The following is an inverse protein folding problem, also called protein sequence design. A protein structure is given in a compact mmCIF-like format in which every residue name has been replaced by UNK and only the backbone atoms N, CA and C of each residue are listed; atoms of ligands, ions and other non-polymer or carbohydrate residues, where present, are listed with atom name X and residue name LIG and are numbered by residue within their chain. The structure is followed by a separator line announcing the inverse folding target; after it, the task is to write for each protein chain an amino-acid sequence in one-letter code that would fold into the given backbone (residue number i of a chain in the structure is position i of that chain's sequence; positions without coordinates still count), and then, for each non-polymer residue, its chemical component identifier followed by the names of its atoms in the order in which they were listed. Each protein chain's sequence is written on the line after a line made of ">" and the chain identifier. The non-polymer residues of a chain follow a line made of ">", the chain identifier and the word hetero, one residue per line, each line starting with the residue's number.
data_IF_317650096576
#
_entry.id   IF_317650096576
#
_cell.length_a   1.000
_cell.length_b   1.000
_cell.length_c   1.000
_cell.angle_alpha   90.00
_cell.angle_beta   90.00
_cell.angle_gamma   90.00
#
_symmetry.space_group_name_H-M   'P 1'
#
loop_
_entity.id
_entity.type
_entity.pdbx_description
1 polymer ?
#
# COMPACT_ATOMS: atom_id res chain seq x y z
N UNK A 1 -78.05 28.98 -21.18
CA UNK A 1 -79.12 27.72 -20.08
C UNK A 1 -77.60 27.13 -19.62
N UNK A 2 -76.83 27.20 -18.48
CA UNK A 2 -77.43 26.93 -17.01
C UNK A 2 -76.94 25.50 -16.97
N UNK A 3 -75.92 24.97 -16.15
CA UNK A 3 -75.42 25.35 -14.53
C UNK A 3 -74.12 24.42 -14.14
N UNK A 4 -73.23 25.14 -13.74
CA UNK A 4 -72.98 25.13 -12.72
C UNK A 4 -72.98 23.96 -11.82
N UNK A 5 -72.20 23.25 -11.39
CA UNK A 5 -71.52 22.75 -10.31
C UNK A 5 -70.04 22.37 -9.64
N UNK A 6 -69.71 23.13 -8.62
CA UNK A 6 -68.53 23.40 -8.28
C UNK A 6 -68.77 22.06 -7.22
N UNK A 7 -66.99 21.20 -7.47
CA UNK A 7 -66.47 20.49 -5.93
C UNK A 7 -65.17 20.82 -5.55
N UNK A 8 -65.00 21.12 -4.76
CA UNK A 8 -63.98 21.55 -3.77
C UNK A 8 -63.32 20.82 -4.01
N UNK A 9 -61.75 20.56 -4.16
CA UNK A 9 -60.66 19.23 -3.53
C UNK A 9 -59.61 20.24 -2.83
N UNK A 10 -59.54 19.42 -1.25
CA UNK A 10 -58.34 20.35 -0.24
C UNK A 10 -57.40 19.79 -1.29
N UNK A 11 -56.10 20.58 -1.19
CA UNK A 11 -54.45 20.42 -1.77
C UNK A 11 -54.26 18.98 -0.61
N UNK A 12 -53.30 17.95 -1.33
CA UNK A 12 -52.26 17.29 -0.63
C UNK A 12 -51.41 17.51 0.39
N UNK A 13 -51.53 17.16 1.40
CA UNK A 13 -50.64 17.11 2.44
C UNK A 13 -49.16 17.32 2.20
N UNK A 14 -48.25 18.12 2.74
CA UNK A 14 -46.85 18.43 3.04
C UNK A 14 -46.05 17.18 2.36
N UNK A 15 -45.23 17.55 1.13
CA UNK A 15 -44.24 16.99 0.87
C UNK A 15 -43.05 16.94 2.42
N UNK A 16 -42.99 15.76 3.17
CA UNK A 16 -41.58 15.85 4.18
C UNK A 16 -40.46 15.90 3.45
N UNK A 17 -39.79 16.75 3.74
CA UNK A 17 -38.34 17.52 3.64
C UNK A 17 -37.42 16.47 3.59
N UNK A 18 -36.69 15.49 3.36
CA UNK A 18 -35.96 14.71 3.60
C UNK A 18 -34.46 15.71 3.97
N UNK A 19 -33.98 16.01 5.49
CA UNK A 19 -33.07 16.60 5.27
C UNK A 19 -31.48 15.68 4.19
N UNK A 20 -31.19 16.10 3.44
CA UNK A 20 -29.86 15.61 3.21
C UNK A 20 -28.98 15.31 4.33
N UNK A 21 -28.49 13.53 4.09
CA UNK A 21 -27.30 12.95 5.00
C UNK A 21 -25.81 14.54 5.64
N UNK A 22 -25.43 14.04 6.85
CA UNK A 22 -24.44 15.16 6.82
C UNK A 22 -23.28 14.65 6.01
N UNK A 23 -22.89 15.59 5.60
CA UNK A 23 -21.89 15.29 4.77
C UNK A 23 -20.47 15.08 5.55
N UNK A 24 -19.30 13.85 5.09
CA UNK A 24 -18.56 13.50 6.18
C UNK A 24 -17.55 14.81 6.61
N UNK A 25 -17.40 14.88 7.86
CA UNK A 25 -16.50 16.01 8.26
C UNK A 25 -15.37 15.85 8.01
N UNK A 26 -14.51 16.43 7.14
CA UNK A 26 -13.12 15.97 6.29
C UNK A 26 -12.50 16.25 8.00
N UNK A 27 -11.58 15.06 8.78
CA UNK A 27 -10.86 15.18 9.61
C UNK A 27 -9.53 16.04 8.99
N UNK A 28 -9.24 17.12 9.95
CA UNK A 28 -8.05 17.49 9.70
C UNK A 28 -6.74 17.20 11.29
N UNK A 29 -6.53 15.91 10.02
CA UNK A 29 -4.92 15.33 10.67
C UNK A 29 -4.34 16.91 11.29
N UNK A 30 -4.38 16.54 12.09
CA UNK A 30 -3.00 17.18 13.16
C UNK A 30 -1.74 16.83 12.29
N UNK A 31 -0.83 17.64 12.28
CA UNK A 31 0.13 17.11 11.69
C UNK A 31 0.84 16.32 12.72
N UNK A 32 1.46 15.34 12.17
CA UNK A 32 2.88 14.25 12.61
C UNK A 32 3.38 14.99 13.56
N UNK A 33 3.35 15.09 14.88
CA UNK A 33 4.43 15.62 16.14
C UNK A 33 4.95 13.28 15.63
N UNK A 34 5.91 13.45 14.86
CA UNK A 34 6.88 12.59 14.99
C UNK A 34 8.18 12.70 15.91
N UNK A 35 7.44 12.65 17.45
CA UNK A 35 8.09 12.84 18.07
C UNK A 35 8.90 11.57 18.25
N UNK A 36 10.03 12.26 18.26
CA UNK A 36 11.20 11.46 18.89
C UNK A 36 12.53 11.45 18.41
N UNK A 37 13.05 13.36 18.88
CA UNK A 37 14.44 13.53 18.77
C UNK A 37 14.86 12.61 19.70
N UNK A 38 15.81 11.45 19.69
CA UNK A 38 16.65 11.04 20.54
C UNK A 38 18.20 12.03 20.61
N UNK A 39 17.82 12.76 21.87
CA UNK A 39 19.09 13.29 22.15
C UNK A 39 20.41 13.21 21.75
N UNK A 40 21.45 13.05 21.66
CA UNK A 40 22.37 12.62 21.50
C UNK A 40 24.21 12.35 22.30
N UNK A 41 22.63 13.11 23.80
CA UNK A 41 23.27 11.15 24.53
C UNK A 41 22.91 10.02 25.06
N UNK A 42 21.64 9.85 24.37
CA UNK A 42 21.01 8.81 24.08
C UNK A 42 21.96 7.94 22.79
N UNK A 43 22.12 7.92 21.94
CA UNK A 43 22.74 7.61 21.32
C UNK A 43 24.06 6.54 21.52
N UNK A 44 25.03 7.12 22.66
CA UNK A 44 25.71 6.32 23.15
C UNK A 44 25.33 5.08 23.56
N UNK A 45 23.84 5.58 23.92
CA UNK A 45 23.37 4.51 25.31
C UNK A 45 22.46 3.36 24.30
N UNK A 46 22.55 4.01 23.00
CA UNK A 46 21.35 2.86 22.05
C UNK A 46 22.38 2.44 21.23
N UNK A 47 23.62 2.90 21.08
CA UNK A 47 24.99 2.01 20.79
C UNK A 47 25.65 1.15 20.91
N UNK A 48 25.50 1.20 22.78
CA UNK A 48 25.77 0.26 23.51
C UNK A 48 24.68 -1.04 24.05
N UNK A 49 23.52 -0.24 23.68
CA UNK A 49 22.39 -1.73 23.61
C UNK A 49 22.49 -2.04 22.61
N UNK A 50 22.46 -1.70 21.41
CA UNK A 50 22.60 -2.74 20.04
C UNK A 50 23.65 -3.13 19.97
N UNK A 51 25.18 -3.26 20.95
CA UNK A 51 26.01 -3.85 20.74
C UNK A 51 26.21 -5.14 21.93
N UNK A 52 24.92 -4.98 22.75
CA UNK A 52 25.15 -5.80 23.83
C UNK A 52 23.91 -7.14 23.64
N UNK A 53 23.43 -6.63 22.24
CA UNK A 53 22.25 -7.82 21.92
C UNK A 53 22.75 -9.53 21.16
N UNK A 54 23.89 -9.64 21.85
CA UNK A 54 24.52 -10.81 21.55
C UNK A 54 23.53 -12.18 20.93
N UNK A 55 22.95 -11.86 19.43
CA UNK A 55 22.41 -12.68 18.48
C UNK A 55 23.04 -12.79 17.56
N UNK A 56 24.35 -14.19 16.85
CA UNK A 56 24.86 -14.58 16.45
C UNK A 56 24.34 -14.00 14.74
N UNK A 57 24.81 -13.28 14.09
CA UNK A 57 24.22 -12.91 12.64
C UNK A 57 24.01 -13.67 11.82
N UNK A 58 23.13 -14.07 11.72
CA UNK A 58 22.37 -15.10 10.77
C UNK A 58 22.91 -14.49 9.44
N UNK A 59 23.51 -15.26 8.71
CA UNK A 59 24.06 -14.81 7.18
C UNK A 59 23.66 -13.49 6.45
N UNK A 60 23.92 -12.71 6.82
CA UNK A 60 23.52 -10.93 6.44
C UNK A 60 24.44 -10.31 5.49
N UNK A 61 23.64 -10.44 4.41
CA UNK A 61 24.46 -9.02 3.34
C UNK A 61 25.89 -8.95 2.85
N UNK A 62 26.06 -9.97 1.82
CA UNK A 62 27.78 -9.45 1.38
C UNK A 62 27.95 -8.03 1.29
N UNK A 63 27.42 -7.40 1.58
CA UNK A 63 27.68 -5.44 1.22
C UNK A 63 27.25 -4.88 2.51
N UNK A 64 26.91 -4.90 3.45
CA UNK A 64 26.15 -3.92 4.60
C UNK A 64 27.21 -3.71 5.44
N UNK A 65 27.88 -2.39 5.91
CA UNK A 65 28.15 -2.08 7.08
C UNK A 65 29.79 -0.92 6.77
N UNK A 66 30.53 -1.54 7.31
CA UNK A 66 32.07 -1.14 7.42
C UNK A 66 32.99 -1.11 5.96
N UNK A 67 32.18 -1.50 5.01
CA UNK A 67 32.89 -1.26 3.51
C UNK A 67 32.09 -0.53 2.56
N UNK A 68 32.59 0.39 1.82
CA UNK A 68 31.63 0.82 0.53
C UNK A 68 31.00 -0.15 -0.12
N UNK A 69 29.82 0.02 -0.18
CA UNK A 69 28.37 -0.38 -1.07
C UNK A 69 28.85 -0.40 -2.53
N UNK A 70 28.97 -1.10 -2.93
CA UNK A 70 29.06 -0.62 -4.45
C UNK A 70 27.32 -1.24 -4.58
N UNK A 71 27.32 -0.43 -5.49
CA UNK A 71 25.74 -0.52 -6.77
C UNK A 71 25.64 0.13 -7.51
N UNK A 72 25.37 -0.11 -8.81
CA UNK A 72 25.65 -0.02 -10.48
C UNK A 72 26.70 1.33 -10.56
N UNK A 73 27.96 0.16 -10.54
CA UNK A 73 29.20 0.72 -10.60
C UNK A 73 29.46 2.07 -9.50
N UNK A 74 28.56 2.55 -8.88
CA UNK A 74 29.21 3.34 -7.73
C UNK A 74 29.44 2.81 -6.07
N UNK A 75 30.28 3.39 -6.21
CA UNK A 75 30.81 2.98 -4.70
C UNK A 75 30.18 4.35 -3.33
N UNK A 76 29.53 3.90 -2.50
CA UNK A 76 28.81 4.82 -1.36
C UNK A 76 29.17 4.40 0.05
N UNK A 77 29.70 5.13 0.59
CA UNK A 77 30.26 5.29 2.00
C UNK A 77 29.99 4.81 2.63
N UNK A 78 30.29 4.46 4.07
CA UNK A 78 29.36 4.01 5.34
C UNK A 78 28.75 5.45 5.95
N UNK A 79 27.72 5.37 6.53
CA UNK A 79 27.25 6.48 7.27
C UNK A 79 26.79 7.70 5.95
N UNK A 80 26.46 7.68 4.93
CA UNK A 80 26.38 8.43 3.56
C UNK A 80 24.91 7.95 3.24
N UNK A 81 24.33 9.11 2.50
CA UNK A 81 23.20 9.08 1.57
C UNK A 81 23.96 9.59 -0.11
N UNK A 82 23.45 8.46 -1.00
CA UNK A 82 23.39 8.94 -2.48
C UNK A 82 22.12 8.82 -2.92
N UNK A 83 21.77 9.55 -4.05
CA UNK A 83 20.63 9.71 -5.33
C UNK A 83 21.54 9.80 -6.54
N UNK A 84 21.16 8.82 -7.37
CA UNK A 84 21.17 8.44 -8.31
C UNK A 84 20.00 8.05 -9.40
N UNK A 85 20.38 8.18 -10.62
CA UNK A 85 18.97 8.03 -11.20
C UNK A 85 20.32 6.64 -12.39
N UNK A 86 18.92 6.10 -13.00
CA UNK A 86 19.41 4.59 -13.67
C UNK A 86 18.62 4.61 -14.61
N UNK A 87 18.84 4.45 -15.58
CA UNK A 87 18.37 4.71 -17.03
C UNK A 87 18.19 2.77 -16.88
N UNK A 88 16.36 2.47 -17.51
CA UNK A 88 16.53 1.41 -17.42
C UNK A 88 16.25 1.23 -18.69
N UNK A 89 16.37 1.47 -19.81
CA UNK A 89 16.05 1.36 -21.29
C UNK A 89 17.31 2.45 -21.69
N UNK A 90 18.08 1.77 -22.83
CA UNK A 90 18.80 2.29 -23.97
C UNK A 90 17.60 2.38 -24.47
N UNK A 91 17.20 3.70 -25.02
CA UNK A 91 15.69 3.66 -25.03
C UNK A 91 15.54 4.21 -26.70
N UNK A 92 14.46 4.31 -27.68
CA UNK A 92 14.59 5.11 -28.42
C UNK A 92 14.28 6.44 -28.87
N UNK A 93 14.66 6.81 -29.88
CA UNK A 93 15.03 8.38 -30.59
C UNK A 93 14.31 9.10 -29.17
N UNK A 94 15.09 9.92 -28.19
CA UNK A 94 14.90 10.88 -27.62
C UNK A 94 14.40 10.95 -26.49
N UNK A 95 13.93 9.71 -25.68
CA UNK A 95 13.47 9.17 -24.37
C UNK A 95 14.45 8.72 -23.36
N UNK A 96 14.50 9.19 -22.46
CA UNK A 96 15.14 8.13 -21.01
C UNK A 96 14.23 8.22 -19.95
N UNK A 97 14.30 6.96 -19.37
CA UNK A 97 13.46 6.99 -18.25
C UNK A 97 14.26 6.39 -17.32
N UNK A 98 14.88 7.19 -16.36
CA UNK A 98 15.34 7.33 -15.60
C UNK A 98 15.00 6.66 -14.38
N UNK A 99 14.58 5.81 -13.75
CA UNK A 99 14.58 5.55 -12.31
C UNK A 99 15.37 6.42 -11.24
N UNK A 100 14.59 7.10 -10.48
CA UNK A 100 15.28 7.75 -9.04
C UNK A 100 15.48 6.88 -8.14
N UNK A 101 16.73 6.58 -8.06
CA UNK A 101 17.21 5.95 -6.44
C UNK A 101 17.76 6.62 -5.13
N UNK A 102 17.34 6.52 -4.20
CA UNK A 102 17.89 7.59 -3.29
C UNK A 102 18.52 5.97 -2.50
N UNK A 103 20.04 5.80 -2.06
CA UNK A 103 20.82 4.80 -1.17
C UNK A 103 21.23 5.33 -0.51
N UNK A 104 20.93 4.76 1.10
CA UNK A 104 21.06 4.85 2.19
C UNK A 104 21.75 4.04 2.93
N UNK A 105 23.33 3.76 2.67
CA UNK A 105 24.06 3.08 2.87
C UNK A 105 24.98 3.04 4.71
N UNK A 106 24.13 2.50 5.70
CA UNK A 106 24.52 2.78 7.43
C UNK A 106 26.09 2.34 7.36
N UNK A 107 26.81 2.97 8.40
CA UNK A 107 27.58 2.87 9.05
C UNK A 107 27.76 1.64 9.81
N UNK A 108 26.73 0.45 10.12
CA UNK A 108 26.81 -0.71 10.51
C UNK A 108 26.49 -1.91 9.80
N UNK A 109 27.20 -2.73 9.97
CA UNK A 109 26.95 -4.35 9.10
C UNK A 109 25.10 -4.49 9.23
N UNK A 110 24.90 -5.17 8.21
CA UNK A 110 23.24 -5.35 7.89
C UNK A 110 22.78 -5.90 6.98
N UNK A 111 21.71 -5.45 6.41
CA UNK A 111 20.67 -6.35 5.40
C UNK A 111 20.59 -5.49 4.41
N UNK A 112 20.33 -5.77 3.04
CA UNK A 112 19.72 -4.50 1.74
C UNK A 112 18.40 -5.03 1.74
N UNK A 113 17.54 -3.58 2.35
CA UNK A 113 16.17 -3.74 2.18
C UNK A 113 16.05 -2.84 0.78
N UNK A 114 15.35 -2.79 -0.32
CA UNK A 114 14.74 -2.55 -1.27
C UNK A 114 13.14 -1.93 -1.29
N UNK A 115 13.14 -0.91 -0.99
CA UNK A 115 11.84 0.20 -1.06
C UNK A 115 10.88 0.28 -2.76
N UNK A 116 9.94 0.17 -2.97
CA UNK A 116 9.49 0.16 -4.49
C UNK A 116 8.04 0.90 -4.17
N UNK A 117 8.31 2.14 -5.25
CA UNK A 117 6.47 2.68 -5.27
C UNK A 117 6.41 2.70 -6.72
N UNK A 118 5.06 2.86 -7.43
CA UNK A 118 4.75 3.40 -8.45
C UNK A 118 5.34 2.54 -9.58
N UNK A 119 5.22 0.89 -8.86
CA UNK A 119 5.27 -0.08 -9.91
C UNK A 119 4.15 0.24 -11.05
N UNK A 120 2.72 0.72 -10.88
CA UNK A 120 1.86 0.92 -11.41
C UNK A 120 2.07 2.96 -11.02
N UNK A 121 1.41 3.38 -12.79
CA UNK A 121 2.10 4.73 -12.84
C UNK A 121 1.00 5.77 -11.82
N UNK A 122 -0.27 4.96 -11.82
CA UNK A 122 -1.18 5.95 -10.84
C UNK A 122 -1.22 5.61 -9.34
N UNK A 123 -0.64 5.03 -8.95
CA UNK A 123 -0.62 4.54 -7.24
C UNK A 123 0.16 5.85 -6.86
N UNK A 124 -0.19 6.44 -6.08
CA UNK A 124 0.45 8.19 -5.48
C UNK A 124 0.97 7.73 -3.95
N UNK A 125 0.47 6.82 -3.48
CA UNK A 125 0.83 6.28 -1.89
C UNK A 125 2.24 6.08 -1.76
N UNK A 126 3.01 5.12 -2.54
CA UNK A 126 4.54 4.77 -2.93
C UNK A 126 5.15 5.88 -2.70
N UNK A 127 5.17 5.95 -4.14
CA UNK A 127 6.01 7.99 -4.24
C UNK A 127 5.98 8.91 -3.11
N UNK A 128 4.70 8.76 -2.27
CA UNK A 128 5.05 9.70 -1.68
C UNK A 128 5.08 9.84 -0.18
N UNK A 129 4.68 8.41 -0.07
CA UNK A 129 5.40 7.90 1.16
C UNK A 129 7.29 7.82 1.37
N UNK A 130 7.60 7.12 -0.07
CA UNK A 130 9.23 6.93 0.18
C UNK A 130 9.72 8.44 -0.38
N UNK A 131 8.90 9.54 -0.68
CA UNK A 131 9.41 10.70 -0.88
C UNK A 131 9.59 11.23 0.63
N UNK A 132 9.35 10.84 0.61
CA UNK A 132 8.70 11.46 2.56
C UNK A 132 10.06 11.04 3.17
N UNK A 133 9.84 9.68 3.09
CA UNK A 133 11.41 8.81 4.08
C UNK A 133 12.87 9.33 3.72
N UNK A 134 12.71 9.95 2.17
CA UNK A 134 13.77 10.24 1.37
C UNK A 134 13.93 11.51 1.30
N UNK A 135 13.28 12.70 1.66
CA UNK A 135 13.18 14.33 1.39
C UNK A 135 13.88 15.09 2.86
N UNK A 136 14.04 16.45 2.54
CA UNK A 136 15.05 17.12 3.41
C UNK A 136 14.59 17.60 4.01
N UNK A 137 13.06 16.92 4.60
CA UNK A 137 12.42 17.81 5.60
C UNK A 137 12.79 16.15 6.85
N UNK A 138 13.00 15.42 6.29
CA UNK A 138 13.82 13.87 7.17
C UNK A 138 14.97 14.56 7.14
N UNK A 139 16.01 14.76 6.27
CA UNK A 139 17.36 15.37 6.31
C UNK A 139 17.60 16.28 7.09
N UNK A 140 17.00 16.54 7.64
CA UNK A 140 17.69 17.75 9.35
C UNK A 140 17.74 16.46 10.30
N UNK A 141 18.06 17.31 11.85
CA UNK A 141 18.43 16.85 12.65
C UNK A 141 17.62 15.69 13.09
N UNK A 142 16.50 15.76 12.36
CA UNK A 142 14.93 15.27 12.91
C UNK A 142 14.89 13.95 12.20
N UNK A 143 15.65 13.59 10.90
CA UNK A 143 15.84 12.37 10.14
C UNK A 143 15.16 11.22 10.93
N UNK A 144 13.95 10.30 9.99
CA UNK A 144 13.53 9.15 10.47
C UNK A 144 14.44 7.97 10.11
N UNK A 145 15.38 8.28 9.01
CA UNK A 145 16.48 7.65 8.47
C UNK A 145 18.25 8.15 8.57
N UNK A 146 19.03 7.99 9.88
CA UNK A 146 20.03 8.38 9.75
C UNK A 146 20.72 7.23 9.70
N UNK A 147 21.23 7.35 8.85
CA UNK A 147 22.64 7.11 7.77
C UNK A 147 23.90 6.43 8.42
N UNK A 148 24.26 7.63 9.63
CA UNK A 148 24.85 7.51 11.34
C UNK A 148 24.86 6.55 12.07
N UNK A 149 23.62 6.09 12.11
CA UNK A 149 23.07 4.58 13.12
C UNK A 149 21.75 3.76 12.12
N UNK A 150 21.94 3.80 11.22
CA UNK A 150 21.30 2.78 9.89
C UNK A 150 22.79 1.43 10.01
N UNK A 151 22.22 0.38 10.61
CA UNK A 151 22.79 -0.85 10.22
C UNK A 151 22.02 -1.78 8.88
N UNK A 152 23.07 -1.76 7.78
CA UNK A 152 22.90 -2.49 6.53
C UNK A 152 22.73 -1.04 5.51
N UNK A 153 22.11 -1.63 4.68
CA UNK A 153 21.44 -1.05 3.25
C UNK A 153 20.18 0.13 2.93
N UNK A 154 19.20 0.53 3.00
CA UNK A 154 18.24 1.13 2.13
C UNK A 154 18.40 1.46 0.93
N UNK A 155 17.76 0.90 -0.42
CA UNK A 155 17.83 1.09 -1.39
C UNK A 155 15.54 1.62 -1.50
N UNK A 156 15.78 2.77 -2.04
CA UNK A 156 14.49 3.81 -2.07
C UNK A 156 14.32 4.09 -3.80
N UNK A 157 13.49 3.64 -4.72
CA UNK A 157 12.74 3.90 -5.78
C UNK A 157 11.41 4.08 -5.37
N UNK A 158 11.27 5.68 -5.68
CA UNK A 158 9.67 5.94 -5.42
C UNK A 158 8.81 5.90 -6.56
N UNK A 159 9.71 6.01 -7.48
CA UNK A 159 8.96 5.55 -9.12
C UNK A 159 9.77 4.61 -9.83
N UNK A 160 9.04 3.87 -10.04
CA UNK A 160 10.00 2.97 -10.52
C UNK A 160 9.37 2.46 -12.32
N UNK A 161 7.70 2.76 -12.19
CA UNK A 161 7.13 3.06 -13.59
C UNK A 161 6.92 4.84 -14.40
N UNK A 162 7.99 5.39 -14.05
CA UNK A 162 8.31 6.85 -14.15
C UNK A 162 6.80 7.31 -15.77
N UNK A 163 7.70 6.51 -17.00
CA UNK A 163 6.17 6.70 -18.15
C UNK A 163 5.39 6.61 -17.90
N UNK A 164 4.46 5.34 -17.17
CA UNK A 164 3.11 5.41 -16.32
C UNK A 164 2.79 6.74 -15.53
N UNK A 165 3.92 6.74 -14.59
CA UNK A 165 3.66 7.69 -13.76
C UNK A 165 3.39 9.29 -14.35
N UNK A 166 3.82 9.83 -14.91
CA UNK A 166 3.83 11.01 -16.01
C UNK A 166 2.71 10.81 -16.78
N UNK A 167 1.95 9.85 -17.21
CA UNK A 167 1.07 9.54 -17.72
C UNK A 167 -0.43 9.62 -16.54
N UNK A 168 -0.21 9.16 -15.40
CA UNK A 168 -1.52 8.88 -14.42
C UNK A 168 -1.79 7.49 -15.32
N UNK A 169 -1.42 6.46 -15.54
CA UNK A 169 -1.85 4.83 -16.54
C UNK A 169 -1.19 4.15 -15.51
N UNK A 170 -1.81 3.18 -15.18
CA UNK A 170 -1.33 1.87 -14.26
C UNK A 170 -0.28 1.09 -15.17
N UNK A 171 -0.22 1.05 -16.63
CA UNK A 171 0.71 0.18 -17.54
C UNK A 171 1.26 0.93 -17.82
N UNK A 172 2.72 0.60 -18.53
CA UNK A 172 3.91 0.49 -19.14
C UNK A 172 3.15 1.06 -20.68
N UNK A 173 4.18 1.76 -21.29
CA UNK A 173 3.00 2.12 -22.71
C UNK A 173 3.28 1.60 -23.72
N UNK A 174 4.12 0.01 -23.53
CA UNK A 174 3.50 -0.96 -24.65
C UNK A 174 2.26 -1.68 -24.11
N UNK A 175 1.66 -0.62 -23.34
CA UNK A 175 0.30 -1.71 -22.44
C UNK A 175 -0.12 -2.66 -22.06
N UNK A 176 1.28 -2.92 -21.00
CA UNK A 176 1.37 -4.27 -20.20
C UNK A 176 1.68 -3.65 -18.60
N UNK A 177 1.20 -4.74 -17.67
CA UNK A 177 1.33 -4.36 -16.46
C UNK A 177 2.55 -5.35 -16.02
N UNK A 178 3.57 -4.03 -15.80
CA UNK A 178 4.77 -4.45 -15.54
C UNK A 178 4.99 -5.69 -14.13
N UNK A 179 3.67 -5.24 -13.10
CA UNK A 179 3.60 -6.64 -12.18
C UNK A 179 3.27 -8.15 -12.49
N UNK A 180 3.07 -8.51 -13.70
CA UNK A 180 3.32 -9.83 -14.57
C UNK A 180 4.14 -9.89 -15.16
N UNK A 181 5.20 -8.85 -15.10
CA UNK A 181 6.36 -9.83 -16.64
C UNK A 181 7.47 -10.17 -15.65
N UNK A 182 8.25 -10.16 -13.95
CA UNK A 182 8.82 -10.06 -13.25
C UNK A 182 9.04 -11.98 -14.10
N UNK A 183 10.35 -12.32 -13.69
CA UNK A 183 11.57 -11.53 -13.91
C UNK A 183 11.76 -11.14 -15.27
N UNK A 184 11.23 -10.79 -16.18
CA UNK A 184 11.63 -10.17 -17.91
C UNK A 184 12.82 -11.09 -18.33
N UNK A 185 12.75 -10.91 -19.70
CA UNK A 185 13.94 -11.39 -20.58
C UNK A 185 14.32 -10.20 -21.17
N UNK A 186 15.68 -10.26 -21.17
CA UNK A 186 16.22 -9.19 -22.00
C UNK A 186 16.25 -8.87 -23.82
N UNK A 187 15.21 -10.11 -24.05
CA UNK A 187 15.06 -10.06 -25.57
C UNK A 187 13.90 -10.22 -25.62
N UNK A 188 12.74 -9.70 -25.00
CA UNK A 188 11.37 -9.86 -25.40
C UNK A 188 10.93 -8.12 -25.37
N UNK A 189 9.73 -7.83 -25.39
CA UNK A 189 8.95 -6.44 -24.86
C UNK A 189 9.44 -5.16 -24.31
N UNK A 190 9.29 -4.27 -24.40
CA UNK A 190 9.64 -3.17 -23.29
C UNK A 190 9.70 -3.05 -22.13
N UNK A 191 8.40 -3.66 -21.40
CA UNK A 191 8.07 -4.12 -20.20
C UNK A 191 8.80 -5.34 -19.26
N UNK A 192 8.85 -6.93 -20.34
CA UNK A 192 9.68 -7.46 -20.02
C UNK A 192 11.21 -6.62 -19.76
N UNK A 193 11.67 -6.18 -20.71
CA UNK A 193 13.46 -5.44 -20.54
C UNK A 193 13.23 -4.71 -19.63
N UNK A 194 11.97 -4.41 -19.34
CA UNK A 194 12.41 -2.95 -18.20
C UNK A 194 12.36 -4.03 -16.46
N UNK A 195 11.59 -5.48 -16.70
CA UNK A 195 11.31 -6.08 -15.81
C UNK A 195 12.76 -6.42 -15.29
N UNK A 196 13.79 -7.29 -16.41
CA UNK A 196 14.41 -7.38 -16.28
C UNK A 196 15.46 -7.16 -15.73
N UNK A 197 15.85 -5.71 -16.42
CA UNK A 197 17.07 -4.52 -15.85
C UNK A 197 16.29 -4.66 -14.39
N UNK A 198 15.28 -4.27 -13.49
CA UNK A 198 14.78 -4.26 -12.36
C UNK A 198 15.09 -4.93 -11.51
N UNK A 199 15.19 -6.14 -11.91
CA UNK A 199 15.31 -7.83 -11.45
C UNK A 199 16.64 -8.00 -11.12
N UNK A 200 17.44 -8.35 -12.56
CA UNK A 200 19.11 -8.30 -12.25
C UNK A 200 20.18 -7.20 -11.71
N UNK A 201 19.23 -5.83 -11.79
CA UNK A 201 20.37 -4.89 -11.31
C UNK A 201 20.13 -4.38 -9.88
N UNK A 202 18.77 -4.63 -9.42
CA UNK A 202 18.12 -4.41 -8.36
C UNK A 202 17.80 -4.92 -7.20
N UNK A 203 16.60 -6.26 -7.64
CA UNK A 203 15.81 -7.12 -6.26
C UNK A 203 16.46 -8.35 -6.04
N UNK A 204 17.11 -8.95 -7.43
CA UNK A 204 18.02 -10.28 -6.84
C UNK A 204 18.90 -9.86 -6.13
N UNK A 205 19.56 -8.87 -5.82
CA UNK A 205 20.57 -8.48 -4.92
C UNK A 205 20.33 -7.23 -3.74
N UNK A 206 18.70 -7.97 -3.34
CA UNK A 206 18.52 -7.16 -2.15
C UNK A 206 17.95 -8.68 -0.92
N UNK A 207 18.06 -8.26 0.28
CA UNK A 207 17.67 -9.28 1.31
C UNK A 207 15.94 -9.23 1.79
N UNK A 208 15.59 -8.01 1.57
CA UNK A 208 14.59 -8.04 1.73
C UNK A 208 13.99 -6.93 0.57
N UNK A 209 12.41 -7.15 0.26
CA UNK A 209 11.89 -6.25 -0.65
C UNK A 209 9.98 -5.57 -0.27
N UNK A 210 10.01 -4.46 0.18
CA UNK A 210 9.01 -3.73 0.48
C UNK A 210 8.54 -2.96 -1.20
N UNK A 211 6.79 -3.82 -1.48
CA UNK A 211 6.57 -2.75 -2.81
C UNK A 211 5.26 -2.22 -2.22
N UNK A 212 5.00 -0.97 -2.80
CA UNK A 212 3.84 -0.08 -2.12
C UNK A 212 3.11 0.49 -3.19
N UNK A 213 1.89 -0.10 -2.95
CA UNK A 213 0.77 0.11 -3.89
C UNK A 213 -0.60 0.47 -3.51
N UNK A 214 -1.80 1.70 -4.35
CA UNK A 214 -2.92 1.58 -3.89
C UNK A 214 -3.58 0.64 -4.71
N UNK A 215 -5.18 0.83 -4.58
CA UNK A 215 -6.05 0.32 -5.37
C UNK A 215 -6.03 0.86 -6.56
N UNK A 216 -6.70 -0.11 -7.68
CA UNK A 216 -6.34 0.07 -9.08
C UNK A 216 -7.29 1.34 -9.21
N UNK A 217 -7.26 2.22 -10.21
CA UNK A 217 -8.41 3.12 -10.51
C UNK A 217 -10.10 2.50 -10.28
N UNK A 218 -10.75 3.59 -9.66
CA UNK A 218 -12.17 3.54 -9.32
C UNK A 218 -12.50 2.58 -7.99
N UNK A 219 -11.29 2.11 -7.33
CA UNK A 219 -11.49 1.75 -6.41
C UNK A 219 -10.07 2.17 -4.79
N UNK A 220 -10.72 1.79 -3.64
CA UNK A 220 -10.16 2.23 -2.82
C UNK A 220 -9.86 0.66 -2.16
N UNK A 221 -8.62 1.07 -0.99
CA UNK A 221 -8.15 -0.20 -0.05
C UNK A 221 -8.26 0.74 1.51
N UNK A 222 -8.85 -0.09 2.05
CA UNK A 222 -7.98 0.03 3.76
C UNK A 222 -6.03 -0.63 3.94
N UNK A 223 -5.61 -0.02 4.58
CA UNK A 223 -4.38 -0.48 4.70
C UNK A 223 -3.83 -2.19 5.29
N UNK A 224 -3.25 -2.61 4.24
CA UNK A 224 -3.05 -3.94 4.10
C UNK A 224 -1.73 -4.45 3.46
N UNK A 225 -1.36 -5.64 4.14
CA UNK A 225 0.08 -6.21 3.93
C UNK A 225 -0.59 -7.49 2.78
N UNK A 226 -0.07 -7.90 1.61
CA UNK A 226 0.08 -8.96 1.03
C UNK A 226 1.35 -9.98 0.60
N UNK A 227 1.12 -11.21 1.64
CA UNK A 227 2.24 -11.53 1.55
C UNK A 227 1.60 -13.34 1.43
N UNK A 228 3.00 -14.01 0.70
CA UNK A 228 3.20 -15.41 1.06
C UNK A 228 3.58 -16.01 2.39
N UNK A 229 2.77 -16.23 3.78
CA UNK A 229 3.23 -16.70 4.62
C UNK A 229 3.44 -17.85 4.86
N UNK A 230 4.07 -18.97 3.80
CA UNK A 230 4.44 -20.00 3.36
C UNK A 230 6.08 -19.82 3.39
N UNK A 231 6.30 -18.60 3.09
CA UNK A 231 7.64 -17.84 3.05
C UNK A 231 8.15 -17.48 4.21
N UNK A 232 8.99 -18.21 5.18
CA UNK A 232 9.11 -17.89 6.59
C UNK A 232 9.86 -16.47 6.48
N UNK A 233 10.35 -16.01 5.39
CA UNK A 233 11.18 -15.01 5.67
C UNK A 233 10.35 -13.39 5.39
N UNK A 234 9.16 -13.46 4.38
CA UNK A 234 8.25 -12.97 3.94
C UNK A 234 6.90 -12.85 4.84
N UNK A 235 6.54 -13.98 5.75
CA UNK A 235 5.93 -14.25 7.06
C UNK A 235 6.05 -13.32 7.76
N UNK A 236 7.84 -12.98 8.52
CA UNK A 236 8.25 -12.86 9.27
C UNK A 236 8.09 -11.26 9.25
N UNK A 237 8.90 -10.54 7.99
CA UNK A 237 8.48 -9.17 7.71
C UNK A 237 7.26 -8.52 7.55
N UNK A 238 6.27 -9.15 6.63
CA UNK A 238 4.74 -9.26 6.87
C UNK A 238 4.37 -8.73 8.30
N UNK A 239 4.87 -9.71 9.11
CA UNK A 239 4.15 -9.91 10.41
C UNK A 239 4.19 -8.42 11.27
N UNK A 240 5.75 -7.82 10.99
CA UNK A 240 6.84 -6.98 11.16
C UNK A 240 6.48 -5.70 11.20
N UNK A 241 5.65 -5.57 9.64
CA UNK A 241 5.15 -4.25 9.29
C UNK A 241 4.60 -3.08 10.77
N UNK A 242 3.77 -3.94 11.00
CA UNK A 242 2.66 -3.59 12.62
C UNK A 242 1.44 -3.17 11.66
N UNK A 243 0.88 -3.49 10.93
CA UNK A 243 -0.74 -3.07 10.56
C UNK A 243 -1.43 -4.64 10.84
N UNK A 244 -3.13 -4.46 11.17
CA UNK A 244 -3.97 -5.45 10.92
C UNK A 244 -3.98 -6.54 10.06
N UNK A 245 -4.07 -6.05 9.00
CA UNK A 245 -4.97 -7.14 8.00
C UNK A 245 -3.10 -7.09 7.25
N UNK A 246 -3.16 -9.03 7.39
CA UNK A 246 -2.82 -9.63 6.07
C UNK A 246 -3.39 -10.48 5.41
N UNK A 247 -3.10 -10.52 3.94
CA UNK A 247 -3.90 -11.09 2.82
C UNK A 247 -2.60 -11.86 2.71
N UNK A 248 -2.64 -13.69 2.92
CA UNK A 248 -1.89 -14.59 2.71
C UNK A 248 -2.28 -14.95 1.29
N UNK A 249 -1.20 -14.68 0.51
CA UNK A 249 -1.39 -15.01 -1.00
C UNK A 249 0.29 -14.84 -1.17
N UNK A 250 0.12 -15.93 -2.63
CA UNK A 250 1.40 -15.74 -3.43
C UNK A 250 1.23 -14.81 -4.65
N UNK A 251 0.47 -13.94 -5.05
CA UNK A 251 0.29 -13.25 -5.52
C UNK A 251 0.54 -13.61 -7.61
N UNK A 252 -0.31 -13.11 -7.96
CA UNK A 252 -0.26 -13.60 -9.28
C UNK A 252 1.04 -13.57 -9.78
N UNK A 253 0.82 -14.93 -11.43
CA UNK A 253 2.16 -14.88 -11.86
C UNK A 253 2.63 -14.04 -12.87
N UNK A 254 3.92 -14.01 -12.40
CA UNK A 254 4.76 -12.80 -13.32
C UNK A 254 4.97 -11.77 -12.06
N UNK A 255 4.09 -11.28 -11.04
CA UNK A 255 4.42 -10.68 -9.96
C UNK A 255 5.22 -10.40 -9.36
N UNK A 256 6.30 -9.31 -9.11
CA UNK A 256 7.61 -9.26 -8.30
C UNK A 256 7.55 -10.04 -6.61
N UNK A 257 6.44 -9.74 -6.55
CA UNK A 257 6.67 -10.42 -4.78
C UNK A 257 6.69 -12.25 -4.95
N UNK A 258 5.78 -12.74 -6.05
CA UNK A 258 5.79 -14.17 -6.31
C UNK A 258 6.76 -14.57 -6.80
N UNK A 259 7.93 -13.96 -7.64
CA UNK A 259 9.12 -14.06 -8.38
C UNK A 259 9.79 -14.13 -7.76
N UNK A 260 9.99 -12.94 -6.61
CA UNK A 260 10.86 -12.96 -5.77
C UNK A 260 11.31 -14.06 -4.17
N UNK A 261 9.98 -14.53 -3.69
CA UNK A 261 9.93 -15.27 -2.78
C UNK A 261 10.22 -16.49 -3.58
N UNK A 262 9.50 -16.93 -4.64
CA UNK A 262 10.30 -17.98 -5.35
C UNK A 262 12.23 -17.97 -5.64
N UNK A 263 12.80 -16.98 -5.29
CA UNK A 263 14.04 -16.87 -5.41
C UNK A 263 14.96 -16.53 -4.41
N UNK A 264 13.62 -17.18 -3.02
CA UNK A 264 14.21 -16.96 -1.86
C UNK A 264 14.76 -15.38 -0.95
N UNK A 265 14.04 -14.86 -1.74
CA UNK A 265 13.54 -13.44 -1.65
C UNK A 265 12.56 -12.86 -0.51
N UNK A 266 12.94 -12.30 0.46
CA UNK A 266 11.60 -11.89 1.36
C UNK A 266 10.82 -10.90 0.78
N UNK A 267 9.50 -10.91 0.10
CA UNK A 267 8.80 -9.83 -0.28
C UNK A 267 7.80 -9.86 0.19
N UNK A 268 7.07 -8.63 0.34
CA UNK A 268 5.60 -8.43 0.63
C UNK A 268 5.31 -6.66 -0.41
N UNK A 269 3.74 -6.88 -0.29
CA UNK A 269 3.38 -5.58 -1.24
C UNK A 269 2.29 -5.12 -0.12
N UNK A 270 2.30 -3.80 0.21
CA UNK A 270 1.72 -2.91 1.18
C UNK A 270 0.51 -2.28 0.50
N UNK A 271 -0.70 -2.83 1.10
CA UNK A 271 -1.66 -2.35 -0.09
C UNK A 271 -2.91 -1.14 0.68
N UNK A 272 -3.14 0.26 0.11
CA UNK A 272 -3.52 1.31 0.90
C UNK A 272 -4.00 2.57 -0.07
N UNK A 273 -5.22 2.85 0.14
CA UNK A 273 -6.20 4.12 -0.36
C UNK A 273 -6.36 3.66 -2.56
N UNK A 274 -6.69 4.99 -2.81
CA UNK A 274 -7.27 4.64 -3.88
C UNK A 274 -5.99 4.86 -5.07
N UNK A 275 -6.15 5.17 -6.38
CA UNK A 275 -5.02 5.33 -7.59
C UNK A 275 -5.90 7.32 -7.96
N UNK A 276 -4.79 7.67 -8.30
CA UNK A 276 -5.03 9.07 -8.62
C UNK A 276 -4.89 10.02 -7.68
N UNK A 277 -5.14 9.51 -5.89
CA UNK A 277 -4.86 9.86 -4.99
C UNK A 277 -3.79 9.59 -3.74
N UNK A 278 -3.39 10.64 -3.53
CA UNK A 278 -2.01 10.01 -2.21
C UNK A 278 -2.94 10.35 -0.75
N UNK A 279 -3.81 9.20 -0.46
CA UNK A 279 -4.55 9.04 0.92
C UNK A 279 -3.44 9.52 1.74
N UNK A 280 -3.88 10.47 2.89
CA UNK A 280 -2.88 10.99 3.32
C UNK A 280 -2.41 9.86 4.95
N UNK A 281 -3.42 9.02 5.15
CA UNK A 281 -3.52 8.15 6.33
C UNK A 281 -2.93 6.76 5.93
N UNK A 282 -3.19 6.49 4.40
CA UNK A 282 -2.36 4.89 4.20
C UNK A 282 -0.85 5.31 3.49
N UNK A 283 -0.54 6.95 3.21
CA UNK A 283 1.10 7.11 3.01
C UNK A 283 1.60 7.47 4.76
N UNK A 284 0.88 7.75 5.59
CA UNK A 284 1.20 7.58 7.02
C UNK A 284 1.10 6.13 7.51
N UNK A 285 0.74 5.44 7.50
CA UNK A 285 0.38 3.79 7.69
C UNK A 285 1.84 2.99 6.98
N UNK A 286 1.92 3.22 5.96
CA UNK A 286 2.95 3.07 4.89
C UNK A 286 3.96 3.39 5.64
N UNK A 287 4.64 4.88 5.76
CA UNK A 287 6.20 4.74 6.41
C UNK A 287 6.19 4.26 7.81
N UNK A 288 5.02 4.19 8.66
CA UNK A 288 5.52 3.62 9.86
C UNK A 288 5.29 1.89 10.03
N UNK A 289 4.92 1.45 8.98
CA UNK A 289 4.78 0.08 8.90
C UNK A 289 6.66 -0.10 8.33
N UNK A 290 7.23 0.59 7.42
CA UNK A 290 8.58 0.48 6.64
C UNK A 290 9.35 0.67 8.00
N UNK A 291 9.22 1.63 8.85
CA UNK A 291 10.02 2.27 10.29
C UNK A 291 9.98 1.25 10.95
N UNK A 292 8.67 0.33 11.21
CA UNK A 292 8.87 -0.64 12.32
C UNK A 292 9.33 -2.04 11.33
N UNK A 293 9.20 -2.55 10.54
CA UNK A 293 10.16 -3.40 9.56
C UNK A 293 11.26 -2.75 9.62
N UNK A 294 12.05 -1.90 9.15
CA UNK A 294 13.63 -1.72 9.43
C UNK A 294 13.90 -1.91 11.30
N UNK A 295 13.38 -1.46 12.28
CA UNK A 295 13.15 -1.60 13.52
C UNK A 295 13.17 -3.16 13.57
N UNK A 296 12.64 -3.99 13.42
CA UNK A 296 12.13 -5.38 13.65
C UNK A 296 13.51 -6.34 12.68
N UNK A 297 14.17 -5.82 11.95
CA UNK A 297 15.72 -6.17 11.32
C UNK A 297 16.56 -5.66 12.02
N UNK A 298 16.25 -4.81 12.94
CA UNK A 298 17.50 -4.22 13.99
C UNK A 298 18.59 -3.40 13.25
N UNK A 299 17.69 -2.86 11.45
CA UNK A 299 18.80 -1.51 10.99
C UNK A 299 18.06 -0.63 11.91
N UNK A 300 17.43 -0.17 12.45
CA UNK A 300 16.78 1.40 13.17
C UNK A 300 16.74 0.88 14.25
N UNK A 301 17.19 1.95 15.55
CA UNK A 301 17.21 2.07 16.79
C UNK A 301 15.40 1.57 16.85
N UNK A 302 15.30 1.42 18.28
CA UNK A 302 13.63 1.20 18.73
C UNK A 302 13.28 -0.09 18.88
N UNK A 303 12.19 0.16 19.28
CA UNK A 303 11.19 -1.49 19.31
C UNK A 303 10.57 -1.51 18.19
N UNK A 304 9.90 -2.79 17.30
CA UNK A 304 8.52 -2.41 16.94
C UNK A 304 7.65 -2.26 17.73
N UNK A 305 6.27 -2.06 17.33
CA UNK A 305 5.23 -1.62 17.67
C UNK A 305 4.52 -3.03 17.04
N UNK A 306 3.73 -3.25 17.61
CA UNK A 306 2.52 -4.28 17.44
C UNK A 306 1.50 -4.48 17.15
N UNK A 307 0.21 -4.63 16.35
CA UNK A 307 -1.16 -3.74 16.39
C UNK A 307 -1.66 -4.94 17.78
N UNK A 308 -2.69 -4.01 18.24
CA UNK A 308 -3.35 -4.59 19.12
C UNK A 308 -3.89 -6.07 18.93
N UNK A 309 -4.26 -6.50 17.63
CA UNK A 309 -5.11 -7.78 17.05
C UNK A 309 -4.62 -7.49 15.50
N UNK A 310 -4.79 -9.15 15.16
CA UNK A 310 -4.55 -9.15 13.87
C UNK A 310 -5.89 -10.25 12.58
N UNK A 311 -5.78 -9.75 11.73
CA UNK A 311 -6.60 -10.74 10.50
C UNK A 311 -6.02 -11.25 10.09
N UNK A 312 -6.03 -12.59 10.00
CA UNK A 312 -5.43 -12.79 8.93
C UNK A 312 -6.11 -13.67 7.95
N UNK A 313 -5.92 -13.65 6.76
CA UNK A 313 -7.15 -14.35 5.45
C UNK A 313 -5.98 -15.20 4.83
N UNK A 314 -6.69 -16.35 4.47
CA UNK A 314 -6.38 -17.33 3.38
C UNK A 314 -7.49 -17.30 2.42
N UNK A 315 -7.09 -16.32 1.57
CA UNK A 315 -7.89 -16.14 0.25
C UNK A 315 -9.33 -14.99 0.45
N UNK A 316 -9.41 -14.61 -0.55
CA UNK A 316 -10.68 -13.65 -0.70
C UNK A 316 -11.76 -13.80 -1.59
N UNK A 317 -12.79 -13.09 -1.31
CA UNK A 317 -13.75 -13.08 -2.41
C UNK A 317 -13.98 -11.79 -3.30
N UNK A 318 -13.70 -11.91 -4.45
CA UNK A 318 -15.04 -10.66 -5.59
C UNK A 318 -15.89 -9.86 -5.32
N UNK A 319 -16.82 -9.52 -4.94
CA UNK A 319 -18.22 -8.79 -5.24
C UNK A 319 -17.82 -8.26 -6.84
N UNK A 320 -18.86 -8.51 -7.76
CA UNK A 320 -18.99 -8.12 -8.53
C UNK A 320 -20.38 -7.49 -8.95
N UNK A 321 -20.33 -6.65 -9.58
CA UNK A 321 -22.10 -6.34 -10.05
C UNK A 321 -22.23 -7.45 -11.48
N UNK A 322 -23.39 -7.69 -11.12
CA UNK A 322 -24.20 -8.21 -12.14
C UNK A 322 -24.96 -7.43 -13.42
N UNK A 323 -24.65 -6.24 -13.06
CA UNK A 323 -25.84 -5.20 -14.41
C UNK A 323 -24.64 -4.02 -14.07
N UNK A 324 -24.54 -3.18 -15.16
CA UNK A 324 -24.45 -1.86 -15.39
C UNK A 324 -25.18 -0.67 -15.00
N UNK A 325 -24.61 0.62 -13.98
CA UNK A 325 -25.53 1.42 -14.21
C UNK A 325 -24.69 2.66 -13.30
N UNK A 326 -25.40 3.51 -12.17
CA UNK A 326 -24.82 4.61 -11.15
C UNK A 326 -25.17 3.36 -10.56
N UNK A 327 -23.84 3.42 -9.67
CA UNK A 327 -23.03 2.93 -8.13
C UNK A 327 -23.64 3.93 -7.22
N UNK A 328 -24.23 2.93 -6.09
CA UNK A 328 -24.06 3.46 -4.84
C UNK A 328 -23.59 3.04 -3.49
N UNK A 329 -22.56 3.17 -3.16
CA UNK A 329 -22.06 2.01 -2.26
C UNK A 329 -22.53 2.22 -0.87
N UNK A 330 -22.73 1.43 0.03
CA UNK A 330 -23.32 1.40 1.12
C UNK A 330 -22.36 0.85 2.25
N UNK A 331 -21.60 -0.36 1.59
CA UNK A 331 -20.63 -0.54 3.02
C UNK A 331 -19.24 -0.15 2.01
N UNK A 332 -18.35 0.92 2.77
CA UNK A 332 -17.41 1.35 1.70
C UNK A 332 -16.46 0.64 2.68
N UNK A 333 -14.96 0.35 2.25
CA UNK A 333 -13.73 -0.03 2.43
C UNK A 333 -13.99 -0.27 3.92
N UNK A 334 -13.22 -1.03 5.02
CA UNK A 334 -13.55 -1.11 6.01
C UNK A 334 -14.67 -1.67 7.17
N UNK A 335 -15.58 -2.02 5.79
CA UNK A 335 -16.74 -2.23 6.31
C UNK A 335 -16.76 -3.68 6.54
N UNK A 336 -17.32 -3.92 8.26
CA UNK A 336 -17.51 -5.70 7.99
C UNK A 336 -19.11 -5.96 8.05
N UNK A 337 -19.42 -6.61 7.07
CA UNK A 337 -20.89 -7.33 6.70
C UNK A 337 -21.38 -8.58 7.01
N UNK A 338 -22.04 -8.87 6.79
CA UNK A 338 -23.11 -10.58 7.10
C UNK A 338 -22.86 -11.04 5.28
N UNK A 339 -23.43 -12.29 5.58
CA UNK A 339 -24.00 -12.57 4.15
C UNK A 339 -25.00 -12.80 4.08
N UNK A 340 -25.51 -12.12 2.77
CA UNK A 340 -26.78 -11.67 2.43
C UNK A 340 -27.02 -10.01 2.54
N UNK A 341 -26.29 -9.39 3.29
CA UNK A 341 -26.46 -7.95 3.65
C UNK A 341 -25.97 -7.08 2.25
N UNK A 342 -26.77 -6.67 1.61
CA UNK A 342 -26.77 -5.13 0.99
C UNK A 342 -25.38 -4.45 1.34
N UNK A 343 -24.55 -4.02 -0.01
CA UNK A 343 -23.68 -3.81 -0.03
C UNK A 343 -23.11 -2.76 -0.71
N UNK A 344 -24.17 -2.66 -1.78
CA UNK A 344 -24.12 -1.30 -2.65
C UNK A 344 -25.64 -1.89 -3.28
N UNK A 345 -25.90 -0.24 -4.03
CA UNK A 345 -27.49 -0.58 -5.49
C UNK A 345 -26.83 0.10 -6.65
N UNK A 346 -27.35 -0.30 -7.63
CA UNK A 346 -27.39 0.05 -8.88
C UNK A 346 -28.24 0.27 -9.20
N UNK A 347 -28.46 1.86 -10.01
CA UNK A 347 -29.40 2.18 -10.21
C UNK A 347 -29.79 2.46 -12.02
N UNK A 348 -30.40 1.84 -13.21
CA UNK A 348 -30.25 2.40 -14.33
C UNK A 348 -30.45 3.60 -14.65
N UNK A 349 -29.66 4.10 -14.84
CA UNK A 349 -30.25 5.74 -15.34
C UNK A 349 -30.97 5.74 -17.01
N UNK A 350 -31.75 4.75 -17.76
CA UNK A 350 -32.70 4.46 -18.39
C UNK A 350 -33.47 4.00 -18.09
N UNK A 351 -33.73 2.98 -16.96
CA UNK A 351 -35.28 2.82 -16.47
C UNK A 351 -35.24 3.18 -15.18
N UNK A 352 -35.86 4.33 -15.31
CA UNK A 352 -36.32 5.00 -13.87
C UNK A 352 -37.24 4.30 -13.15
N UNK A 353 -36.24 4.41 -11.81
CA UNK A 353 -37.45 3.12 -10.68
C UNK A 353 -36.24 1.92 -10.65
N UNK A 354 -35.70 1.81 -11.75
CA UNK A 354 -34.93 0.12 -11.51
C UNK A 354 -33.96 0.53 -10.72
N UNK A 355 -34.05 -0.23 -9.36
CA UNK A 355 -32.53 -0.46 -8.50
C UNK A 355 -32.38 -2.10 -8.57
N UNK A 356 -30.71 -2.44 -8.05
CA UNK A 356 -30.25 -3.50 -8.15
C UNK A 356 -29.69 -3.98 -7.40
N UNK A 357 -29.91 -3.97 -5.78
CA UNK A 357 -28.92 -4.69 -4.75
C UNK A 357 -27.91 -5.46 -5.23
N UNK A 358 -26.69 -5.36 -4.72
CA UNK A 358 -25.14 -6.04 -5.04
C UNK A 358 -25.34 -6.36 -3.14
N UNK A 359 -25.39 -7.54 -2.96
CA UNK A 359 -25.21 -8.16 -1.78
C UNK A 359 -23.92 -9.22 -1.87
N UNK A 360 -23.27 -9.03 -0.31
CA UNK A 360 -22.62 -9.91 0.22
C UNK A 360 -22.44 -11.70 0.21
N UNK A 361 -21.50 -12.08 -0.56
CA UNK A 361 -21.98 -13.46 -1.17
C UNK A 361 -21.45 -14.11 0.54
N UNK A 362 -20.56 -13.68 1.61
CA UNK A 362 -20.43 -14.76 2.44
C UNK A 362 -19.77 -13.33 3.66
N UNK A 363 -19.98 -13.40 4.78
CA UNK A 363 -19.64 -12.75 6.28
C UNK A 363 -18.20 -12.65 5.51
N UNK A 364 -17.71 -11.40 6.16
CA UNK A 364 -16.25 -10.58 6.00
C UNK A 364 -15.91 -9.11 6.47
N UNK A 365 -14.81 -8.61 6.31
CA UNK A 365 -14.27 -7.40 6.07
C UNK A 365 -14.50 -7.08 4.70
N UNK A 366 -14.68 -6.40 4.56
CA UNK A 366 -14.62 -5.13 2.61
C UNK A 366 -12.81 -4.88 2.76
N UNK A 367 -11.91 -5.29 2.28
CA UNK A 367 -10.47 -4.64 2.22
C UNK A 367 -10.59 -2.96 1.28
N UNK A 368 -11.60 -3.70 0.38
CA UNK A 368 -11.43 -2.90 -0.70
C UNK A 368 -13.11 -2.56 -1.22
N UNK A 369 -13.33 -1.20 -2.00
CA UNK A 369 -14.44 -0.79 -2.13
C UNK A 369 -14.66 0.06 -3.63
N UNK A 370 -15.35 -0.15 -4.82
CA UNK A 370 -15.30 0.73 -5.21
C UNK A 370 -16.05 2.25 -5.18
N UNK A 371 -15.53 3.32 -5.64
CA UNK A 371 -15.27 4.81 -5.75
C UNK A 371 -16.11 5.45 -6.87
N UNK A 372 -15.95 4.67 -7.91
CA UNK A 372 -16.47 5.45 -9.22
C UNK A 372 -18.17 4.84 -9.20
N UNK A 373 -18.41 6.32 -9.57
CA UNK A 373 -19.84 6.54 -9.59
C UNK A 373 -20.76 5.89 -10.56
N UNK A 374 -19.67 5.03 -11.50
CA UNK A 374 -20.73 4.01 -13.25
C UNK A 374 -19.53 3.20 -12.92
N UNK A 375 -20.68 1.61 -13.00
CA UNK A 375 -20.04 0.62 -13.42
C UNK A 375 -20.97 -0.16 -14.69
N UNK A 376 -20.03 -1.10 -15.00
CA UNK A 376 -20.14 -1.77 -16.09
C UNK A 376 -21.17 -3.23 -15.69
N UNK A 377 -21.72 -3.77 -16.07
CA UNK A 377 -21.98 -5.77 -15.89
C UNK A 377 -20.23 -6.09 -15.83
N UNK A 378 -20.18 -7.64 -14.73
CA UNK A 378 -19.04 -7.63 -14.04
C UNK A 378 -18.56 -6.89 -13.39
N UNK A 379 -18.15 -5.57 -13.50
CA UNK A 379 -17.40 -4.54 -12.81
C UNK A 379 -16.87 -5.24 -10.83
N UNK A 380 -16.14 -4.86 -10.35
CA UNK A 380 -15.76 -5.25 -9.13
C UNK A 380 -16.05 -3.92 -8.24
N UNK A 381 -17.26 -4.57 -7.22
CA UNK A 381 -17.69 -3.53 -6.15
C UNK A 381 -17.27 -3.75 -5.26
N UNK A 382 -16.80 -5.33 -4.67
CA UNK A 382 -15.93 -4.89 -3.61
C UNK A 382 -14.85 -6.13 -3.39
N UNK A 383 -13.98 -5.85 -2.36
CA UNK A 383 -12.89 -7.15 -2.37
C UNK A 383 -13.08 -8.01 -0.80
N UNK A 384 -13.75 -9.10 -0.81
CA UNK A 384 -14.38 -9.31 1.02
C UNK A 384 -13.46 -10.25 1.67
N UNK A 385 -12.67 -9.65 2.63
CA UNK A 385 -11.56 -11.34 3.49
C UNK A 385 -12.93 -12.01 4.11
N UNK A 386 -13.13 -13.35 4.04
CA UNK A 386 -13.50 -14.51 4.71
C UNK A 386 -13.40 -14.19 6.24
N UNK A 387 -14.25 -13.92 7.69
CA UNK A 387 -13.80 -13.95 8.53
C UNK A 387 -15.06 -15.04 9.27
N UNK A 388 -14.34 -16.13 9.67
CA UNK A 388 -15.14 -17.22 9.79
C UNK A 388 -14.89 -17.39 11.85
N UNK A 389 -13.62 -17.01 12.39
CA UNK A 389 -13.55 -16.99 14.03
C UNK A 389 -13.13 -15.44 13.88
N UNK A 390 -12.97 -15.13 15.65
CA UNK A 390 -13.06 -14.06 16.11
C UNK A 390 -14.16 -12.89 16.03
N UNK A 391 -15.66 -12.50 15.52
CA UNK A 391 -15.83 -12.14 14.78
C UNK A 391 -16.48 -11.25 16.13
N UNK A 392 -16.41 -11.72 17.47
CA UNK A 392 -17.06 -10.65 18.34
C UNK A 392 -15.73 -9.53 18.57
N UNK A 393 -14.38 -10.34 18.60
CA UNK A 393 -12.95 -9.03 18.91
C UNK A 393 -13.11 -8.36 17.72
N UNK A 394 -13.65 -8.27 16.49
CA UNK A 394 -13.55 -7.66 15.37
C UNK A 394 -14.32 -6.61 15.72
N UNK A 395 -15.82 -7.16 15.64
CA UNK A 395 -16.92 -6.14 16.03
C UNK A 395 -16.54 -4.95 17.36
N UNK A 396 -16.13 -5.37 17.99
CA UNK A 396 -15.22 -4.39 19.36
C UNK A 396 -14.21 -3.74 18.39
N UNK A 397 -13.80 -3.34 17.46
CA UNK A 397 -12.73 -2.82 16.54
C UNK A 397 -13.28 -2.32 15.37
N UNK A 398 -14.64 -2.04 15.38
CA UNK A 398 -15.38 -1.14 14.56
C UNK A 398 -16.11 0.03 15.08
N UNK A 399 -16.12 1.44 14.41
CA UNK A 399 -16.56 2.36 14.60
C UNK A 399 -18.14 2.62 15.00
N UNK A 400 -18.51 3.50 14.79
CA UNK A 400 -19.99 3.28 15.12
C UNK A 400 -20.70 3.25 14.03
N UNK A 401 -19.65 3.36 12.34
CA UNK A 401 -20.66 2.93 11.11
C UNK A 401 -20.16 1.66 10.90
N UNK A 402 -19.20 0.84 11.69
CA UNK A 402 -19.46 -0.65 11.41
C UNK A 402 -18.46 -0.66 10.79
N UNK A 403 -17.10 0.21 10.44
CA UNK A 403 -15.81 -0.17 9.86
C UNK A 403 -14.54 -0.32 10.76
N UNK A 404 -13.91 -0.48 10.35
CA UNK A 404 -12.66 -0.91 10.91
C UNK A 404 -11.77 -0.14 11.37
N UNK A 405 -11.75 0.14 12.69
CA UNK A 405 -10.61 1.14 13.36
C UNK A 405 -8.95 0.73 12.95
N UNK A 406 -8.52 1.08 11.95
CA UNK A 406 -7.07 0.86 11.78
C UNK A 406 -6.24 1.95 13.15
N UNK A 407 -5.77 1.31 13.97
CA UNK A 407 -4.62 2.10 14.73
C UNK A 407 -3.62 2.51 14.26
N UNK A 408 -3.53 3.63 14.02
CA UNK A 408 -2.52 4.29 13.20
C UNK A 408 -1.70 5.16 14.66
N UNK A 409 -0.72 4.00 14.89
CA UNK A 409 0.34 4.41 16.02
C UNK A 409 -0.54 4.96 17.27
N UNK A 410 -0.67 4.74 17.76
CA UNK A 410 -1.22 5.89 19.13
C UNK A 410 0.07 5.62 20.13
N UNK A 411 0.90 5.69 19.98
CA UNK A 411 2.31 5.61 20.93
C UNK A 411 2.74 6.44 21.40
#
# INVERSE_FOLDING_TARGET
>A
MSADDSAKGDPPSSSRETKPPPRAKKRRFAPIKIANQIPMRRRKEIEKALGEVGGSPTKWSRNGGTKNHVFMRKRIKPGTIRHMEYDLLDVEIGESWPVPISVIHGSRPGPVVTLLGAIHGDELVGPLALTYLCGPNFMGPDRVIDAGVLAGTIRIVPIVNLPGYRRMIRDFPDGRDLNRCFPGKPDSNTTSRVAHKLWSKLISTSDYVVDLHSAAKGRTNIPQIRANLAHASSNRIARSFGIETILDSEGPRGSLRRVANQEDIACITYEGGGSDEADPESVQISMYGIINLLRSLRMLPGYPSKPRFRILASGSVWIRSDQGGLLDVLAPAGSFVEEGEIVATITDPELPGAQHDVVSPIRGLLISSATHPFVNSGSPIGHLLPVKRGVTTLKRRLDDEGCLIISGSDG
#
